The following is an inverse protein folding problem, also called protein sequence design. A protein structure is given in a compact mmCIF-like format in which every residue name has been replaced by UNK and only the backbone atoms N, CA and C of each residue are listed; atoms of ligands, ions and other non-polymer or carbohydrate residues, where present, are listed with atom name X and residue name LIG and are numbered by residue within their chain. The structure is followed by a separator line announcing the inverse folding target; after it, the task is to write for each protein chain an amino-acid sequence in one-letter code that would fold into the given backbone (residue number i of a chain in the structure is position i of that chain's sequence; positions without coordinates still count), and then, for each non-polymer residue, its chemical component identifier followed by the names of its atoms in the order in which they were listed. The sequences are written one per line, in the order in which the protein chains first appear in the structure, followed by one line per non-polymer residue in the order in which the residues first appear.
data_IF_300637508000
#
_entry.id   IF_300637508000
#
_cell.length_a   1.000
_cell.length_b   1.000
_cell.length_c   1.000
_cell.angle_alpha   90.00
_cell.angle_beta   90.00
_cell.angle_gamma   90.00
#
_symmetry.space_group_name_H-M   'P 1'
#
loop_
_entity.id
_entity.type
_entity.pdbx_description
1 polymer ?
#
# COMPACT_ATOMS: atom_id res chain seq x y z
N UNK A 1 -5.05 -19.97 26.51
CA UNK A 1 -4.37 -19.66 27.09
C UNK A 1 -4.12 -18.05 26.31
N UNK A 2 -3.56 -17.52 26.71
CA UNK A 2 -3.08 -16.70 26.18
C UNK A 2 -2.36 -16.35 25.24
N UNK A 3 -2.51 -17.36 24.34
CA UNK A 3 -2.08 -17.68 23.30
C UNK A 3 -2.58 -16.47 22.40
N UNK A 4 -3.75 -16.27 22.23
CA UNK A 4 -4.86 -15.40 21.47
C UNK A 4 -4.14 -14.26 21.54
N UNK A 5 -3.56 -13.62 22.59
CA UNK A 5 -2.56 -12.51 22.47
C UNK A 5 -1.16 -12.43 22.29
N UNK A 6 -0.66 -13.43 21.68
CA UNK A 6 0.08 -12.99 20.75
C UNK A 6 -0.40 -13.21 19.04
N UNK A 7 -1.13 -13.48 18.90
CA UNK A 7 -1.92 -13.45 17.83
C UNK A 7 -2.68 -12.27 17.04
N UNK A 8 -2.50 -11.89 18.07
CA UNK A 8 -3.25 -10.32 18.17
C UNK A 8 -2.89 -9.12 17.53
N UNK A 9 -1.37 -8.85 17.25
CA UNK A 9 -0.68 -8.01 16.53
C UNK A 9 -1.59 -7.50 15.33
N UNK A 10 -1.65 -6.18 15.39
CA UNK A 10 -2.27 -5.76 14.16
C UNK A 10 -1.21 -5.78 13.21
N UNK A 11 -2.05 -6.14 11.69
CA UNK A 11 -1.07 -5.74 10.70
C UNK A 11 -0.51 -4.22 10.74
N UNK A 12 0.55 -4.34 9.80
CA UNK A 12 1.19 -2.78 9.73
C UNK A 12 0.90 -2.37 8.35
N UNK A 13 0.64 -1.37 8.29
CA UNK A 13 0.79 -0.64 6.76
C UNK A 13 1.63 1.05 6.98
N UNK A 14 1.66 0.96 5.51
CA UNK A 14 2.90 2.18 5.46
C UNK A 14 1.88 3.13 4.35
N UNK A 15 2.13 4.57 4.29
CA UNK A 15 1.27 5.35 3.51
C UNK A 15 2.23 6.24 2.89
N UNK A 16 2.47 6.32 1.31
CA UNK A 16 3.03 7.22 0.70
C UNK A 16 2.14 7.57 0.07
N UNK A 17 2.13 9.09 0.54
CA UNK A 17 1.40 9.89 -0.31
C UNK A 17 1.50 11.40 -0.07
N UNK A 18 1.17 12.20 -0.85
CA UNK A 18 2.21 13.62 -0.66
C UNK A 18 1.41 14.76 -0.39
N UNK A 19 0.14 14.53 -0.55
CA UNK A 19 -1.05 15.21 -0.14
C UNK A 19 -1.01 14.69 1.30
N UNK A 20 -1.02 15.86 1.99
CA UNK A 20 -1.31 15.74 3.77
C UNK A 20 -2.34 15.13 4.21
N UNK A 21 -3.52 16.11 3.66
CA UNK A 21 -4.91 15.52 4.16
C UNK A 21 -5.41 14.31 3.53
N UNK A 22 -5.01 13.98 2.58
CA UNK A 22 -5.06 12.16 2.03
C UNK A 22 -4.54 11.82 3.06
N UNK A 23 -3.17 11.65 3.56
CA UNK A 23 -2.27 10.74 4.20
C UNK A 23 -3.23 10.61 5.50
N UNK A 24 -3.75 12.10 6.06
CA UNK A 24 -4.08 11.81 7.39
C UNK A 24 -5.51 11.29 7.30
N UNK A 25 -6.41 11.27 5.87
CA UNK A 25 -7.41 10.66 6.45
C UNK A 25 -7.61 9.10 5.93
N UNK A 26 -6.31 8.81 5.46
CA UNK A 26 -5.77 7.26 5.85
C UNK A 26 -5.25 6.66 6.64
N UNK A 27 -5.01 7.55 7.34
CA UNK A 27 -4.12 6.90 8.52
C UNK A 27 -5.20 6.39 9.66
N UNK A 28 -6.42 7.66 9.99
CA UNK A 28 -7.11 6.92 10.29
C UNK A 28 -8.31 6.26 9.62
N UNK A 29 -8.65 5.84 8.79
CA UNK A 29 -9.28 4.81 8.16
C UNK A 29 -8.95 3.43 8.06
N UNK A 30 -7.37 3.10 8.24
CA UNK A 30 -6.66 2.40 8.04
C UNK A 30 -6.64 1.78 9.84
N UNK A 31 -6.47 2.42 10.34
CA UNK A 31 -6.58 2.35 12.12
C UNK A 31 -8.01 2.28 12.92
N UNK A 32 -9.14 2.28 11.74
CA UNK A 32 -10.33 1.84 11.78
C UNK A 32 -10.55 0.48 11.33
N UNK A 33 -9.89 0.30 10.55
CA UNK A 33 -10.22 -1.03 9.86
C UNK A 33 -9.53 -2.30 10.82
N UNK A 34 -8.08 -1.63 11.66
CA UNK A 34 -7.49 -2.95 12.45
C UNK A 34 -5.95 -2.48 12.33
N UNK A 35 -5.85 -1.80 11.50
CA UNK A 35 -4.12 -1.32 10.85
C UNK A 35 -3.56 -0.71 11.72
N UNK A 36 -2.33 -0.81 12.15
CA UNK A 36 -1.02 -0.05 12.44
C UNK A 36 -0.56 0.50 11.74
N UNK A 37 -0.66 1.98 11.45
CA UNK A 37 0.00 2.97 10.07
C UNK A 37 1.46 2.99 10.95
N UNK A 38 2.29 2.39 10.39
CA UNK A 38 3.74 2.35 11.20
C UNK A 38 4.55 3.87 10.47
N UNK A 39 3.32 4.56 9.23
CA UNK A 39 4.49 5.55 8.77
C UNK A 39 3.73 6.02 7.90
N UNK A 40 3.46 7.75 7.32
CA UNK A 40 3.08 8.42 6.56
C UNK A 40 3.87 8.90 5.81
N UNK A 41 4.39 8.65 4.86
CA UNK A 41 4.97 9.71 4.45
C UNK A 41 5.21 10.48 2.89
N UNK A 42 6.09 11.32 2.07
CA UNK A 42 5.77 11.77 1.41
C UNK A 42 6.45 11.84 -0.21
N UNK A 43 7.64 11.28 0.38
CA UNK A 43 8.49 10.90 -0.93
C UNK A 43 8.56 9.45 -1.42
N UNK A 44 8.93 8.63 -2.66
CA UNK A 44 8.90 7.59 -3.07
C UNK A 44 9.98 7.01 -2.12
N UNK A 45 11.49 7.66 -1.91
CA UNK A 45 12.71 7.93 -1.63
C UNK A 45 12.62 7.11 -0.18
N UNK A 46 11.48 7.82 0.92
CA UNK A 46 11.31 7.55 2.25
C UNK A 46 10.52 6.45 2.08
N UNK A 47 9.43 6.15 1.24
CA UNK A 47 8.82 4.72 1.16
C UNK A 47 9.05 3.39 0.86
N UNK A 48 10.37 3.67 0.01
CA UNK A 48 11.07 2.67 -0.49
C UNK A 48 12.19 2.52 0.93
N UNK A 49 12.80 3.40 1.61
CA UNK A 49 13.60 2.67 2.70
C UNK A 49 12.93 2.25 3.91
N UNK A 50 11.56 2.83 3.85
CA UNK A 50 10.74 2.10 5.08
C UNK A 50 10.29 0.95 4.90
N UNK A 51 9.56 0.38 3.77
CA UNK A 51 9.21 -0.07 3.10
C UNK A 51 10.47 -1.91 3.47
N UNK A 52 11.60 -1.26 2.88
CA UNK A 52 12.56 -2.26 2.88
C UNK A 52 13.28 -2.73 4.48
N UNK A 53 13.32 -1.52 5.41
CA UNK A 53 13.31 -1.70 6.71
C UNK A 53 12.37 -2.36 7.81
N UNK A 54 11.04 -1.88 7.46
CA UNK A 54 10.48 -2.41 8.65
C UNK A 54 9.24 -3.12 7.90
N UNK A 55 9.16 -3.99 6.59
CA UNK A 55 8.66 -4.65 6.08
C UNK A 55 7.13 -4.75 6.63
N UNK A 56 5.84 -3.72 6.28
CA UNK A 56 5.08 -3.99 6.37
C UNK A 56 4.21 -4.47 6.13
N UNK A 57 3.09 -5.22 6.41
CA UNK A 57 1.96 -5.90 5.93
C UNK A 57 1.19 -5.50 4.87
N UNK A 58 0.85 -4.15 4.39
CA UNK A 58 0.62 -3.27 3.54
C UNK A 58 1.20 -2.07 3.09
N UNK A 59 0.97 -1.79 1.74
CA UNK A 59 1.91 -0.45 1.46
C UNK A 59 0.72 0.10 0.61
N UNK A 60 0.17 1.28 0.83
CA UNK A 60 -0.69 2.14 0.33
C UNK A 60 0.27 3.01 -0.44
N UNK A 61 0.10 3.43 -1.59
CA UNK A 61 1.07 3.89 -2.83
C UNK A 61 0.44 4.96 -4.03
N UNK A 62 0.41 6.34 -3.93
CA UNK A 62 -0.02 7.44 -4.33
C UNK A 62 1.04 7.14 -6.07
N UNK A 63 0.52 6.93 -6.92
CA UNK A 63 1.23 6.99 -8.48
C UNK A 63 2.05 7.82 -8.83
N UNK A 64 1.36 9.48 -8.51
CA UNK A 64 1.91 10.55 -8.31
C UNK A 64 2.45 10.78 -6.98
N UNK A 65 3.73 10.80 -7.19
CA UNK A 65 4.62 11.31 -6.07
C UNK A 65 5.88 12.78 -6.63
N UNK A 66 5.80 13.80 -5.85
CA UNK A 66 6.80 14.71 -5.97
C UNK A 66 8.36 14.14 -6.20
N UNK A 67 9.05 14.65 -6.67
CA UNK A 67 10.38 14.41 -6.92
C UNK A 67 10.89 13.82 -7.91
N UNK A 68 11.72 12.98 -7.94
CA UNK A 68 12.80 12.46 -8.45
C UNK A 68 11.94 10.79 -9.06
N UNK A 69 11.14 10.77 -8.13
CA UNK A 69 10.84 9.25 -8.32
C UNK A 69 9.45 9.49 -8.27
N UNK A 70 8.22 8.49 -9.26
CA UNK A 70 7.23 8.56 -8.74
C UNK A 70 6.62 7.42 -7.93
N UNK A 71 5.63 7.21 -8.12
CA UNK A 71 4.80 5.80 -7.15
C UNK A 71 5.16 4.56 -8.19
N UNK A 72 5.12 4.60 -9.51
CA UNK A 72 5.30 3.33 -10.01
C UNK A 72 7.21 2.50 -9.97
N UNK A 73 7.94 3.65 -9.86
CA UNK A 73 9.07 3.60 -9.64
C UNK A 73 9.33 3.04 -8.24
N UNK A 74 8.73 3.71 -7.43
CA UNK A 74 8.92 3.06 -6.09
C UNK A 74 8.32 1.45 -5.96
N UNK A 75 7.26 1.27 -6.75
CA UNK A 75 6.71 0.11 -6.64
C UNK A 75 7.82 -0.57 -6.85
N UNK A 76 8.23 -0.43 -8.08
CA UNK A 76 9.64 -1.61 -8.31
C UNK A 76 10.61 -1.85 -7.88
N UNK A 77 11.00 -0.71 -7.23
CA UNK A 77 11.64 -1.07 -5.99
C UNK A 77 11.61 -1.42 -4.48
N UNK A 78 10.42 -1.34 -4.23
CA UNK A 78 9.81 -1.92 -2.87
C UNK A 78 9.49 -3.72 -3.24
N UNK A 79 9.25 -4.08 -4.58
CA UNK A 79 8.84 -5.21 -4.95
C UNK A 79 10.12 -6.11 -4.93
N UNK A 80 11.42 -5.64 -5.46
CA UNK A 80 12.72 -5.96 -5.59
C UNK A 80 13.31 -6.53 -4.02
N UNK A 81 13.00 -5.97 -2.93
CA UNK A 81 13.14 -6.07 -1.65
C UNK A 81 12.24 -6.61 -0.68
N UNK A 82 10.65 -6.48 -1.18
CA UNK A 82 10.10 -7.16 -0.11
C UNK A 82 9.09 -7.86 -1.00
N UNK A 83 8.45 -8.29 -0.32
CA UNK A 83 7.12 -9.39 -0.84
C UNK A 83 6.30 -8.76 -0.14
N UNK A 84 5.54 -7.55 -0.62
CA UNK A 84 4.28 -7.30 0.25
C UNK A 84 2.91 -7.14 -0.40
N UNK A 85 1.54 -6.54 0.14
CA UNK A 85 0.42 -6.29 -1.06
C UNK A 85 0.71 -4.89 -1.26
N UNK A 86 0.50 -4.61 -2.41
CA UNK A 86 0.65 -3.37 -2.75
C UNK A 86 -0.43 -2.60 -3.85
N UNK A 87 -1.15 -1.06 -2.65
CA UNK A 87 -2.31 -0.83 -3.30
C UNK A 87 -1.86 0.56 -4.21
N UNK A 88 -2.15 1.14 -5.44
CA UNK A 88 -2.20 2.09 -5.75
C UNK A 88 -3.11 2.84 -5.41
N UNK A 89 -2.64 4.25 -5.17
CA UNK A 89 -3.63 5.33 -4.75
C UNK A 89 -3.56 6.48 -6.40
N UNK A 90 -4.59 6.88 -6.88
CA UNK A 90 -4.07 7.22 -8.04
C UNK A 90 -5.82 8.37 -8.58
N UNK A 91 -4.98 9.33 -9.46
CA UNK A 91 -6.47 10.37 -9.60
C UNK A 91 -7.38 10.13 -10.68
N UNK A 92 -8.30 10.02 -11.33
CA UNK A 92 -9.25 9.69 -11.73
C UNK A 92 -9.01 9.41 -13.66
N UNK A 93 -8.10 10.63 -13.81
CA UNK A 93 -8.18 10.79 -15.04
C UNK A 93 -6.33 10.75 -15.81
N UNK A 94 -6.04 9.77 -15.24
CA UNK A 94 -4.72 9.55 -15.75
C UNK A 94 -4.41 8.20 -16.56
N UNK A 95 -4.91 8.47 -17.33
CA UNK A 95 -4.66 7.19 -18.99
C UNK A 95 -3.00 6.58 -18.81
N UNK A 96 -2.05 7.52 -18.93
CA UNK A 96 -0.77 7.54 -19.17
C UNK A 96 0.31 6.44 -17.91
N UNK A 97 -0.90 6.84 -16.55
CA UNK A 97 -0.28 6.11 -15.60
C UNK A 97 -0.45 4.54 -15.37
N UNK A 98 -2.22 4.63 -16.05
CA UNK A 98 -2.54 3.03 -15.95
C UNK A 98 -1.60 2.23 -16.55
N UNK A 99 -1.04 2.75 -17.65
CA UNK A 99 -0.01 1.70 -18.68
C UNK A 99 0.70 1.60 -18.35
N UNK A 100 2.10 2.21 -17.57
CA UNK A 100 2.67 2.07 -16.53
C UNK A 100 2.59 0.93 -15.30
N UNK A 101 1.71 1.26 -15.05
CA UNK A 101 1.09 0.11 -13.61
C UNK A 101 1.10 -0.46 -13.94
N UNK A 102 0.73 -1.27 -15.17
CA UNK A 102 1.08 -2.27 -15.50
C UNK A 102 2.52 -3.09 -15.70
N UNK A 103 2.86 -2.61 -15.49
CA UNK A 103 4.34 -2.77 -15.57
C UNK A 103 4.76 -3.35 -14.35
N UNK A 104 4.27 -3.36 -13.06
CA UNK A 104 4.34 -3.58 -12.13
C UNK A 104 3.30 -4.49 -11.51
N UNK A 105 4.05 -5.52 -10.87
CA UNK A 105 2.57 -6.46 -9.69
C UNK A 105 2.41 -5.63 -8.67
N UNK A 106 1.10 -5.48 -8.89
CA UNK A 106 0.26 -4.76 -7.37
C UNK A 106 -1.02 -5.70 -7.26
N UNK A 107 -1.51 -5.30 -5.78
CA UNK A 107 -2.51 -5.94 -5.55
C UNK A 107 -4.03 -5.31 -5.61
N UNK A 108 -3.74 -4.15 -5.91
CA UNK A 108 -5.15 -3.13 -5.62
C UNK A 108 -5.10 -1.72 -6.22
N UNK A 109 -6.30 -1.29 -6.55
CA UNK A 109 -5.91 0.06 -6.84
C UNK A 109 -7.07 0.63 -6.69
N UNK A 110 -6.83 1.84 -5.93
CA UNK A 110 -8.46 2.50 -5.65
C UNK A 110 -8.26 4.09 -6.11
N UNK A 111 -9.37 4.56 -7.03
CA UNK A 111 -9.21 6.03 -7.71
C UNK A 111 -9.52 6.95 -6.55
N UNK A 112 -9.19 8.25 -6.24
CA UNK A 112 -9.50 9.18 -6.23
C UNK A 112 -10.80 9.90 -6.19
N UNK A 113 -11.55 10.66 -5.29
CA UNK A 113 -11.85 10.24 -4.02
C UNK A 113 -12.82 9.20 -4.05
N UNK A 114 -12.09 8.24 -2.94
CA UNK A 114 -12.84 7.27 -2.36
C UNK A 114 -13.53 7.33 -1.47
N UNK A 115 -14.89 6.19 -1.45
CA UNK A 115 -15.35 6.17 -0.15
C UNK A 115 -14.98 5.19 0.71
N UNK A 116 -14.80 5.31 2.12
CA UNK A 116 -14.53 4.26 3.10
C UNK A 116 -15.12 2.69 2.48
N UNK A 117 -16.26 2.78 1.89
CA UNK A 117 -16.27 0.79 1.87
C UNK A 117 -15.56 1.02 0.26
N UNK A 118 -15.44 1.57 -0.56
CA UNK A 118 -13.95 1.45 -1.44
C UNK A 118 -12.51 0.88 -1.03
N UNK A 119 -12.20 2.06 -0.28
CA UNK A 119 -10.99 1.51 0.77
C UNK A 119 -10.94 0.29 1.23
N UNK A 120 -11.88 0.15 1.58
CA UNK A 120 -12.35 -1.41 2.86
C UNK A 120 -11.95 -2.91 1.90
N UNK A 121 -12.77 -2.53 0.80
CA UNK A 121 -13.14 -3.74 -0.50
C UNK A 121 -11.50 -3.93 -1.03
N UNK A 122 -11.19 -2.56 -0.81
CA UNK A 122 -9.91 -2.74 -1.85
C UNK A 122 -9.07 -3.48 -1.47
N UNK A 123 -8.47 -3.16 0.17
CA UNK A 123 -7.80 -3.51 0.98
C UNK A 123 -7.75 -4.77 1.19
N UNK A 124 -9.21 -5.71 1.03
CA UNK A 124 -9.07 -7.00 1.85
C UNK A 124 -9.32 -7.94 0.20
N UNK A 125 -9.65 -7.14 -0.87
CA UNK A 125 -8.79 -7.49 -2.18
C UNK A 125 -7.51 -7.68 -2.36
N UNK A 126 -7.00 -6.87 -1.74
CA UNK A 126 -5.53 -7.14 -1.99
C UNK A 126 -4.73 -8.01 -1.37
N UNK A 127 -5.29 -7.79 -0.11
CA UNK A 127 -4.80 -9.26 1.03
C UNK A 127 -5.03 -10.31 0.60
N UNK A 128 -5.97 -10.74 0.04
CA UNK A 128 -5.94 -12.27 -0.71
C UNK A 128 -5.45 -12.86 -1.37
N UNK A 129 -5.23 -11.46 -2.61
CA UNK A 129 -4.51 -11.39 -4.01
C UNK A 129 -3.04 -12.04 -3.50
N UNK A 130 -2.55 -11.28 -2.76
CA UNK A 130 -1.22 -11.20 -2.22
C UNK A 130 -0.93 -12.68 -2.05
N UNK A 131 -1.88 -13.25 -1.11
CA UNK A 131 -1.79 -14.23 0.09
C UNK A 131 -2.11 -15.75 -0.97
N UNK A 132 -2.48 -15.43 -2.23
CA UNK A 132 -2.81 -16.54 -3.23
C UNK A 132 -1.53 -16.19 -3.45
N UNK A 133 -0.67 -15.29 -4.19
CA UNK A 133 0.35 -14.96 -4.99
C UNK A 133 1.40 -16.14 -4.17
N UNK A 134 1.62 -15.51 -3.20
CA UNK A 134 2.64 -16.32 -2.14
C UNK A 134 2.79 -17.57 -2.17
N UNK A 135 1.38 -17.97 -2.08
CA UNK A 135 0.98 -19.88 -1.89
C UNK A 135 1.26 -20.37 -3.00
N UNK A 136 1.15 -19.75 -4.10
CA UNK A 136 1.34 -20.23 -5.71
C UNK A 136 3.50 -20.11 -6.13
N UNK A 137 3.67 -18.91 -5.59
CA UNK A 137 4.92 -18.87 -5.19
C UNK A 137 5.43 -19.97 -5.17
N UNK A 138 5.30 -20.68 -3.40
CA UNK A 138 5.67 -21.73 -2.64
C UNK A 138 5.99 -23.21 -3.43
N UNK A 139 5.16 -23.34 -4.62
CA UNK A 139 5.24 -24.32 -5.42
C UNK A 139 5.92 -24.26 -6.92
#
# INVERSE_FOLDING_TARGET
MMQANITSSKPRALIVEDEILIAEELKQRLSLLGFSVIAAVDSAEEGIAIATRERPDLVLLDIRLKGKKDGVQAAKEIRQQVNVPLVYLTAHSDRLTVDRVKETEFDGFLLKPFREHELQTTIEIAMQRHAIRVKQQEH
#
